data_IF_269753251697
#
_entry.id   IF_269753251697
#
_cell.length_a   1.000
_cell.length_b   1.000
_cell.length_c   1.000
_cell.angle_alpha   90.00
_cell.angle_beta   90.00
_cell.angle_gamma   90.00
#
_symmetry.space_group_name_H-M   'P 1'
#
loop_
_entity.id
_entity.type
_entity.pdbx_description
1 polymer ?
2 non-polymer ?
3 non-polymer ?
4 water ?
#
# COMPACT_ATOMS: atom_id res chain seq x y z
N UNK A 1 -17.60 -0.81 -14.67
CA UNK A 1 -16.88 -1.29 -13.50
C UNK A 1 -17.84 -1.55 -12.34
N UNK A 2 -17.37 -2.28 -11.34
CA UNK A 2 -18.25 -2.74 -10.27
C UNK A 2 -18.38 -1.75 -9.12
N UNK A 3 -17.28 -1.06 -8.81
CA UNK A 3 -17.34 0.08 -7.90
C UNK A 3 -18.16 1.18 -8.55
N UNK A 4 -18.91 1.92 -7.74
CA UNK A 4 -19.54 3.13 -8.22
C UNK A 4 -18.50 4.25 -8.15
N UNK A 5 -18.68 5.30 -8.95
CA UNK A 5 -17.69 6.37 -9.02
C UNK A 5 -17.41 6.96 -7.63
N UNK A 6 -18.46 7.15 -6.84
CA UNK A 6 -18.30 7.76 -5.52
C UNK A 6 -17.45 6.88 -4.60
N UNK A 7 -17.63 5.57 -4.71
CA UNK A 7 -16.87 4.61 -3.92
C UNK A 7 -15.41 4.62 -4.33
N UNK A 8 -15.17 4.65 -5.64
CA UNK A 8 -13.82 4.69 -6.18
C UNK A 8 -13.10 5.95 -5.73
N UNK A 9 -13.83 7.06 -5.64
CA UNK A 9 -13.22 8.32 -5.21
C UNK A 9 -12.84 8.29 -3.73
N UNK A 10 -13.72 7.74 -2.90
CA UNK A 10 -13.42 7.60 -1.47
C UNK A 10 -12.20 6.71 -1.24
N UNK A 11 -12.12 5.60 -1.96
CA UNK A 11 -10.95 4.72 -1.86
C UNK A 11 -9.67 5.39 -2.35
N UNK A 12 -9.79 6.16 -3.43
CA UNK A 12 -8.66 6.93 -3.97
C UNK A 12 -8.13 7.89 -2.92
N UNK A 13 -9.03 8.63 -2.27
CA UNK A 13 -8.64 9.61 -1.26
C UNK A 13 -8.05 8.95 -0.02
N UNK A 14 -8.65 7.83 0.40
CA UNK A 14 -8.13 7.05 1.52
C UNK A 14 -6.68 6.64 1.26
N UNK A 15 -6.44 6.05 0.09
CA UNK A 15 -5.11 5.63 -0.29
C UNK A 15 -4.12 6.79 -0.38
N UNK A 16 -4.58 7.91 -0.94
CA UNK A 16 -3.75 9.10 -1.07
C UNK A 16 -3.31 9.65 0.29
N UNK A 17 -4.24 9.73 1.23
CA UNK A 17 -3.91 10.28 2.55
C UNK A 17 -2.94 9.36 3.29
N UNK A 18 -3.22 8.06 3.28
CA UNK A 18 -2.32 7.10 3.92
C UNK A 18 -0.93 7.14 3.28
N UNK A 19 -0.87 7.24 1.95
CA UNK A 19 0.40 7.33 1.24
C UNK A 19 1.22 8.56 1.66
N UNK A 20 0.55 9.71 1.78
CA UNK A 20 1.25 10.94 2.17
C UNK A 20 1.84 10.83 3.58
N UNK A 21 1.11 10.17 4.47
CA UNK A 21 1.61 10.00 5.84
C UNK A 21 2.82 9.08 5.85
N UNK A 22 2.71 7.95 5.15
CA UNK A 22 3.80 7.00 5.08
C UNK A 22 5.00 7.57 4.35
N UNK A 23 4.75 8.28 3.25
CA UNK A 23 5.87 8.83 2.48
C UNK A 23 6.55 9.98 3.23
N UNK A 24 5.77 10.82 3.91
CA UNK A 24 6.40 11.82 4.77
C UNK A 24 7.30 11.15 5.81
N UNK A 25 6.82 10.05 6.39
CA UNK A 25 7.60 9.32 7.38
C UNK A 25 8.92 8.81 6.80
N UNK A 26 8.88 8.24 5.60
CA UNK A 26 10.11 7.81 4.93
C UNK A 26 11.07 8.97 4.65
N UNK A 27 10.53 10.09 4.17
CA UNK A 27 11.39 11.23 3.84
C UNK A 27 12.05 11.83 5.09
N UNK A 28 11.25 12.07 6.13
CA UNK A 28 11.75 12.74 7.33
C UNK A 28 12.73 11.87 8.12
N UNK A 29 12.65 10.55 7.97
CA UNK A 29 13.60 9.67 8.65
C UNK A 29 14.80 9.37 7.77
N UNK A 30 14.75 9.79 6.51
CA UNK A 30 15.85 9.51 5.59
C UNK A 30 15.81 8.12 4.97
N UNK A 31 14.66 7.45 5.07
CA UNK A 31 14.50 6.14 4.43
C UNK A 31 14.61 6.32 2.92
N UNK A 32 14.00 7.39 2.41
CA UNK A 32 14.07 7.72 1.00
C UNK A 32 14.42 9.20 0.85
N UNK A 33 14.87 9.57 -0.34
CA UNK A 33 15.17 10.97 -0.68
C UNK A 33 14.70 11.20 -2.10
N UNK A 34 13.93 12.27 -2.34
CA UNK A 34 13.52 12.58 -3.71
C UNK A 34 14.56 13.43 -4.46
N UNK A 35 14.65 13.21 -5.76
CA UNK A 35 15.54 13.99 -6.62
C UNK A 35 14.76 14.49 -7.84
N UNK A 36 13.62 15.12 -7.61
CA UNK A 36 12.78 15.60 -8.70
C UNK A 36 12.19 17.00 -8.44
N UNK A 37 13.06 18.00 -8.43
CA UNK A 37 12.70 19.35 -7.98
C UNK A 37 11.70 20.08 -8.90
N UNK A 38 11.59 19.61 -10.14
CA UNK A 38 10.78 20.29 -11.14
C UNK A 38 9.26 20.14 -11.02
N UNK A 39 8.80 19.18 -10.22
CA UNK A 39 7.36 18.98 -10.05
C UNK A 39 6.86 19.57 -8.74
N UNK A 40 5.58 19.95 -8.69
CA UNK A 40 4.96 20.45 -7.46
C UNK A 40 4.92 19.34 -6.41
N UNK A 41 5.27 19.66 -5.16
CA UNK A 41 5.16 18.69 -4.07
C UNK A 41 3.89 18.92 -3.26
N UNK A 42 3.36 17.85 -2.69
CA UNK A 42 2.27 17.93 -1.73
C UNK A 42 2.84 17.37 -0.44
N UNK A 43 2.95 18.20 0.59
CA UNK A 43 3.69 17.83 1.79
C UNK A 43 5.11 17.40 1.40
N UNK A 44 5.51 16.17 1.71
CA UNK A 44 6.87 15.72 1.40
C UNK A 44 6.99 14.96 0.08
N UNK A 45 5.88 14.86 -0.66
CA UNK A 45 5.81 13.98 -1.83
C UNK A 45 5.55 14.74 -3.12
N UNK A 46 6.15 14.29 -4.23
CA UNK A 46 5.75 14.77 -5.56
C UNK A 46 4.26 14.54 -5.72
N UNK A 47 3.57 15.48 -6.37
CA UNK A 47 2.11 15.43 -6.41
C UNK A 47 1.58 14.12 -7.01
N UNK A 48 2.37 13.49 -7.88
CA UNK A 48 1.92 12.26 -8.54
C UNK A 48 1.96 11.04 -7.63
N UNK A 49 2.71 11.13 -6.53
CA UNK A 49 2.82 9.99 -5.61
C UNK A 49 1.48 9.59 -4.98
N UNK A 50 0.78 10.54 -4.31
CA UNK A 50 -0.51 10.14 -3.75
C UNK A 50 -1.52 9.77 -4.84
N UNK A 51 -1.35 10.31 -6.05
CA UNK A 51 -2.24 9.92 -7.14
C UNK A 51 -1.98 8.47 -7.56
N UNK A 52 -0.71 8.08 -7.66
CA UNK A 52 -0.39 6.68 -7.98
C UNK A 52 -0.93 5.71 -6.94
N UNK A 53 -0.66 5.96 -5.66
CA UNK A 53 -1.11 5.04 -4.61
C UNK A 53 -2.63 5.05 -4.48
N UNK A 54 -3.23 6.23 -4.60
CA UNK A 54 -4.67 6.35 -4.53
C UNK A 54 -5.33 5.57 -5.66
N UNK A 55 -4.75 5.66 -6.85
CA UNK A 55 -5.27 4.95 -8.02
C UNK A 55 -5.12 3.43 -7.85
N UNK A 56 -3.99 3.02 -7.29
CA UNK A 56 -3.75 1.61 -7.00
C UNK A 56 -4.75 1.06 -5.98
N UNK A 57 -5.10 1.87 -4.98
CA UNK A 57 -6.08 1.46 -3.97
C UNK A 57 -7.45 1.18 -4.60
N UNK A 58 -7.92 2.11 -5.42
CA UNK A 58 -9.22 1.93 -6.06
C UNK A 58 -9.16 0.77 -7.05
N UNK A 59 -8.03 0.62 -7.74
CA UNK A 59 -7.87 -0.43 -8.75
C UNK A 59 -7.87 -1.84 -8.16
N UNK A 60 -7.18 -2.00 -7.03
CA UNK A 60 -7.09 -3.30 -6.37
C UNK A 60 -8.43 -3.67 -5.74
N UNK A 61 -9.14 -2.66 -5.24
CA UNK A 61 -10.48 -2.90 -4.73
C UNK A 61 -11.39 -3.37 -5.87
N UNK A 62 -11.30 -2.69 -7.01
CA UNK A 62 -12.07 -3.09 -8.19
C UNK A 62 -11.71 -4.51 -8.63
N UNK A 63 -10.41 -4.79 -8.71
CA UNK A 63 -9.92 -6.13 -9.06
C UNK A 63 -10.56 -7.24 -8.23
N UNK A 64 -10.61 -7.04 -6.91
CA UNK A 64 -11.20 -8.03 -6.01
C UNK A 64 -12.65 -8.33 -6.40
N UNK A 65 -13.39 -7.31 -6.82
CA UNK A 65 -14.79 -7.49 -7.20
C UNK A 65 -14.96 -8.29 -8.51
N UNK A 66 -13.86 -8.57 -9.19
CA UNK A 66 -13.90 -9.40 -10.39
C UNK A 66 -13.39 -10.81 -10.09
N UNK A 67 -13.00 -11.04 -8.84
CA UNK A 67 -12.49 -12.35 -8.42
C UNK A 67 -13.62 -13.09 -7.69
N UNK A 68 -13.50 -14.43 -7.57
CA UNK A 68 -14.64 -15.20 -7.06
C UNK A 68 -15.13 -14.78 -5.67
N UNK A 69 -16.45 -14.80 -5.50
CA UNK A 69 -17.12 -14.70 -4.21
C UNK A 69 -16.68 -13.58 -3.26
N UNK A 70 -16.87 -12.31 -3.66
CA UNK A 70 -16.60 -11.22 -2.71
C UNK A 70 -17.43 -11.44 -1.46
N UNK A 71 -16.82 -11.24 -0.29
CA UNK A 71 -17.48 -11.56 0.96
C UNK A 71 -18.49 -10.49 1.33
N UNK A 72 -19.71 -10.91 1.64
CA UNK A 72 -20.75 -9.95 2.00
C UNK A 72 -20.69 -9.60 3.48
N UNK A 73 -19.89 -10.34 4.24
CA UNK A 73 -19.88 -10.17 5.69
C UNK A 73 -18.81 -9.22 6.22
N UNK A 74 -18.14 -8.51 5.31
CA UNK A 74 -17.07 -7.58 5.70
C UNK A 74 -17.62 -6.36 6.44
N UNK A 75 -16.89 -5.89 7.46
CA UNK A 75 -17.40 -4.82 8.30
C UNK A 75 -16.51 -3.59 8.26
N UNK A 76 -17.06 -2.46 8.69
CA UNK A 76 -16.29 -1.22 8.73
C UNK A 76 -15.09 -1.32 9.67
N UNK A 77 -15.22 -2.07 10.76
CA UNK A 77 -14.09 -2.17 11.70
C UNK A 77 -12.98 -3.07 11.18
N UNK A 78 -13.35 -4.04 10.34
CA UNK A 78 -12.33 -4.85 9.68
C UNK A 78 -11.55 -3.96 8.74
N UNK A 79 -12.26 -3.10 8.03
CA UNK A 79 -11.61 -2.19 7.10
C UNK A 79 -10.75 -1.15 7.83
N UNK A 80 -11.28 -0.58 8.91
CA UNK A 80 -10.51 0.39 9.68
C UNK A 80 -9.27 -0.28 10.28
N UNK A 81 -9.46 -1.47 10.83
CA UNK A 81 -8.36 -2.23 11.40
C UNK A 81 -7.30 -2.55 10.36
N UNK A 82 -7.74 -2.87 9.14
CA UNK A 82 -6.80 -3.18 8.07
C UNK A 82 -6.04 -1.96 7.62
N UNK A 83 -6.73 -0.83 7.49
CA UNK A 83 -6.04 0.40 7.12
C UNK A 83 -5.01 0.79 8.19
N UNK A 84 -5.40 0.64 9.45
CA UNK A 84 -4.50 0.93 10.56
C UNK A 84 -3.27 0.01 10.54
N UNK A 85 -3.48 -1.26 10.20
CA UNK A 85 -2.37 -2.22 10.16
C UNK A 85 -1.37 -1.84 9.07
N UNK A 86 -1.88 -1.46 7.90
CA UNK A 86 -1.01 -1.08 6.78
C UNK A 86 -0.27 0.23 7.08
N UNK A 87 -0.99 1.22 7.59
CA UNK A 87 -0.34 2.47 7.95
C UNK A 87 0.68 2.28 9.09
N UNK A 88 0.33 1.50 10.11
CA UNK A 88 1.27 1.25 11.19
C UNK A 88 2.51 0.53 10.69
N UNK A 89 2.33 -0.41 9.77
CA UNK A 89 3.46 -1.15 9.22
C UNK A 89 4.34 -0.23 8.38
N UNK A 90 3.69 0.61 7.58
CA UNK A 90 4.37 1.58 6.73
C UNK A 90 5.25 2.51 7.58
N UNK A 91 4.68 3.14 8.61
CA UNK A 91 5.48 4.06 9.42
C UNK A 91 6.55 3.33 10.23
N UNK A 92 6.29 2.08 10.59
CA UNK A 92 7.31 1.29 11.30
C UNK A 92 8.55 1.10 10.42
N UNK A 93 8.35 0.90 9.12
CA UNK A 93 9.50 0.73 8.24
C UNK A 93 10.36 1.98 8.23
N UNK A 94 9.74 3.15 8.40
CA UNK A 94 10.51 4.39 8.50
C UNK A 94 11.35 4.40 9.78
N UNK A 95 10.78 3.90 10.87
CA UNK A 95 11.49 3.88 12.15
C UNK A 95 12.65 2.90 12.17
N UNK A 96 12.53 1.78 11.46
CA UNK A 96 13.52 0.71 11.61
C UNK A 96 14.40 0.52 10.38
N UNK A 97 14.27 1.39 9.37
CA UNK A 97 14.96 1.17 8.09
C UNK A 97 16.48 1.04 8.18
N UNK A 98 17.10 1.64 9.20
CA UNK A 98 18.57 1.61 9.32
C UNK A 98 19.11 0.31 9.92
N UNK A 99 18.21 -0.57 10.37
CA UNK A 99 18.60 -1.84 10.98
C UNK A 99 18.92 -2.89 9.93
N UNK A 100 19.55 -4.02 10.32
CA UNK A 100 19.93 -5.03 9.32
C UNK A 100 18.74 -5.58 8.54
N UNK A 101 18.97 -5.90 7.26
CA UNK A 101 17.90 -6.21 6.33
C UNK A 101 17.02 -7.40 6.74
N UNK A 102 17.62 -8.43 7.33
CA UNK A 102 16.84 -9.63 7.66
C UNK A 102 15.81 -9.39 8.76
N UNK A 103 16.22 -8.88 9.94
CA UNK A 103 15.16 -8.66 10.93
C UNK A 103 14.12 -7.62 10.47
N UNK A 104 14.54 -6.57 9.78
CA UNK A 104 13.57 -5.57 9.28
C UNK A 104 12.56 -6.20 8.33
N UNK A 105 13.06 -6.95 7.35
CA UNK A 105 12.18 -7.57 6.37
C UNK A 105 11.28 -8.63 7.01
N UNK A 106 11.83 -9.40 7.96
CA UNK A 106 11.04 -10.42 8.64
C UNK A 106 9.91 -9.79 9.46
N UNK A 107 10.19 -8.64 10.07
CA UNK A 107 9.17 -7.97 10.89
C UNK A 107 7.99 -7.54 10.02
N UNK A 108 8.27 -6.93 8.88
CA UNK A 108 7.23 -6.50 7.95
C UNK A 108 6.46 -7.70 7.38
N UNK A 109 7.18 -8.76 7.03
CA UNK A 109 6.52 -9.98 6.56
C UNK A 109 5.60 -10.58 7.62
N UNK A 110 6.00 -10.53 8.88
CA UNK A 110 5.15 -11.04 9.96
C UNK A 110 3.89 -10.20 10.08
N UNK A 111 4.04 -8.88 10.02
CA UNK A 111 2.89 -7.98 10.10
C UNK A 111 1.94 -8.23 8.95
N UNK A 112 2.49 -8.45 7.75
CA UNK A 112 1.67 -8.71 6.57
C UNK A 112 0.94 -10.05 6.66
N UNK A 113 1.63 -11.08 7.16
CA UNK A 113 1.01 -12.39 7.32
C UNK A 113 -0.13 -12.33 8.33
N UNK A 114 0.09 -11.63 9.44
CA UNK A 114 -0.95 -11.52 10.46
C UNK A 114 -2.16 -10.75 9.92
N UNK A 115 -1.89 -9.66 9.20
CA UNK A 115 -2.96 -8.89 8.57
C UNK A 115 -3.82 -9.77 7.67
N UNK A 116 -3.17 -10.57 6.82
CA UNK A 116 -3.91 -11.46 5.94
C UNK A 116 -4.66 -12.56 6.71
N UNK A 117 -4.02 -13.15 7.71
CA UNK A 117 -4.70 -14.20 8.50
C UNK A 117 -5.97 -13.68 9.17
N UNK A 118 -5.91 -12.45 9.66
CA UNK A 118 -7.04 -11.87 10.38
C UNK A 118 -8.16 -11.43 9.42
N UNK A 119 -7.78 -10.84 8.29
CA UNK A 119 -8.73 -10.09 7.47
C UNK A 119 -8.92 -10.60 6.05
N UNK A 120 -7.95 -11.35 5.55
CA UNK A 120 -7.94 -11.66 4.13
C UNK A 120 -8.57 -12.99 3.76
N UNK A 121 -8.77 -13.18 2.46
CA UNK A 121 -9.16 -14.49 1.94
C UNK A 121 -8.26 -14.84 0.76
N UNK A 122 -8.58 -15.91 0.04
CA UNK A 122 -7.76 -16.31 -1.10
C UNK A 122 -7.62 -15.24 -2.18
N UNK A 123 -8.75 -14.74 -2.71
CA UNK A 123 -8.67 -13.66 -3.70
C UNK A 123 -7.95 -12.41 -3.18
N UNK A 124 -8.11 -12.10 -1.89
CA UNK A 124 -7.38 -10.98 -1.29
C UNK A 124 -5.88 -11.18 -1.34
N UNK A 125 -5.43 -12.40 -1.08
CA UNK A 125 -4.01 -12.71 -1.21
C UNK A 125 -3.56 -12.57 -2.66
N UNK A 126 -4.43 -12.93 -3.60
CA UNK A 126 -4.10 -12.82 -5.02
C UNK A 126 -3.84 -11.36 -5.39
N UNK A 127 -4.74 -10.48 -4.96
CA UNK A 127 -4.58 -9.04 -5.16
C UNK A 127 -3.29 -8.58 -4.48
N UNK A 128 -3.05 -9.10 -3.28
CA UNK A 128 -1.80 -8.83 -2.57
C UNK A 128 -0.56 -9.18 -3.38
N UNK A 129 -0.56 -10.35 -4.02
CA UNK A 129 0.58 -10.77 -4.82
C UNK A 129 0.79 -9.87 -6.04
N UNK A 130 -0.31 -9.50 -6.70
CA UNK A 130 -0.25 -8.63 -7.87
C UNK A 130 0.52 -7.32 -7.59
N UNK A 131 0.16 -6.63 -6.52
CA UNK A 131 0.80 -5.36 -6.17
C UNK A 131 2.16 -5.56 -5.47
N UNK A 132 2.36 -6.70 -4.82
CA UNK A 132 3.67 -7.01 -4.24
C UNK A 132 4.71 -7.17 -5.34
N UNK A 133 4.25 -7.43 -6.56
CA UNK A 133 5.15 -7.50 -7.71
C UNK A 133 5.21 -6.15 -8.43
N UNK A 134 4.05 -5.61 -8.76
CA UNK A 134 3.96 -4.35 -9.51
C UNK A 134 4.51 -3.14 -8.73
N UNK A 135 4.15 -3.03 -7.46
CA UNK A 135 4.65 -1.94 -6.62
C UNK A 135 6.16 -1.81 -6.62
N UNK A 136 6.87 -2.86 -6.19
CA UNK A 136 8.33 -2.80 -6.21
C UNK A 136 8.92 -2.61 -7.62
N UNK A 137 8.29 -3.17 -8.64
CA UNK A 137 8.77 -3.02 -10.01
C UNK A 137 8.73 -1.55 -10.46
N UNK A 138 7.61 -0.88 -10.19
CA UNK A 138 7.48 0.55 -10.48
C UNK A 138 8.55 1.35 -9.74
N UNK A 139 8.76 1.05 -8.46
CA UNK A 139 9.77 1.75 -7.68
C UNK A 139 11.18 1.53 -8.21
N UNK A 140 11.48 0.30 -8.60
CA UNK A 140 12.80 -0.01 -9.13
C UNK A 140 13.07 0.80 -10.41
N UNK A 141 12.07 0.91 -11.27
CA UNK A 141 12.19 1.71 -12.49
C UNK A 141 12.39 3.19 -12.18
N UNK A 142 11.61 3.71 -11.23
CA UNK A 142 11.72 5.12 -10.84
C UNK A 142 13.08 5.44 -10.24
N UNK A 143 13.61 4.52 -9.44
CA UNK A 143 14.94 4.69 -8.86
C UNK A 143 16.04 4.64 -9.93
N UNK A 144 15.92 3.72 -10.89
CA UNK A 144 16.91 3.67 -11.97
C UNK A 144 16.86 4.95 -12.82
N UNK A 145 15.68 5.57 -12.89
CA UNK A 145 15.51 6.83 -13.60
C UNK A 145 16.02 8.04 -12.81
N UNK A 146 16.40 7.82 -11.55
CA UNK A 146 16.96 8.88 -10.72
C UNK A 146 15.92 9.78 -10.07
N UNK A 147 14.67 9.33 -10.06
CA UNK A 147 13.56 10.11 -9.52
C UNK A 147 13.65 10.25 -8.00
N UNK A 148 14.00 9.15 -7.34
CA UNK A 148 14.29 9.16 -5.91
C UNK A 148 15.25 8.03 -5.60
N UNK A 149 15.72 7.95 -4.36
CA UNK A 149 16.59 6.84 -3.98
C UNK A 149 16.27 6.38 -2.57
N UNK A 150 16.61 5.13 -2.26
CA UNK A 150 16.52 4.64 -0.89
C UNK A 150 17.84 4.89 -0.16
N UNK A 151 17.76 4.96 1.17
CA UNK A 151 18.95 5.00 2.01
C UNK A 151 19.81 3.79 1.65
N UNK A 152 21.14 3.95 1.66
CA UNK A 152 22.04 2.87 1.22
C UNK A 152 21.91 1.60 2.06
N UNK A 153 21.42 1.71 3.29
CA UNK A 153 21.21 0.52 4.11
C UNK A 153 19.80 -0.07 3.96
N UNK A 154 19.04 0.44 2.99
CA UNK A 154 17.71 -0.10 2.71
C UNK A 154 17.45 -0.20 1.21
N UNK A 155 18.45 -0.62 0.43
CA UNK A 155 18.27 -0.65 -1.02
C UNK A 155 18.60 -1.99 -1.67
N UNK A 156 18.52 -3.07 -0.89
CA UNK A 156 18.95 -4.39 -1.32
C UNK A 156 18.17 -5.08 -2.43
N UNK A 157 16.96 -4.61 -2.73
CA UNK A 157 16.15 -5.21 -3.79
C UNK A 157 16.27 -4.37 -5.07
N UNK A 158 17.38 -4.54 -5.79
CA UNK A 158 17.63 -3.77 -7.01
C UNK A 158 17.45 -2.27 -6.83
N UNK A 159 17.97 -1.75 -5.72
CA UNK A 159 17.89 -0.32 -5.46
C UNK A 159 16.77 0.11 -4.53
N UNK A 160 15.84 -0.80 -4.24
CA UNK A 160 14.75 -0.49 -3.31
C UNK A 160 14.73 -1.43 -2.10
N UNK A 161 13.87 -1.15 -1.12
CA UNK A 161 13.86 -1.94 0.11
C UNK A 161 13.14 -3.27 -0.06
N UNK A 162 13.77 -4.36 0.40
CA UNK A 162 13.11 -5.67 0.39
C UNK A 162 11.77 -5.67 1.13
N UNK A 163 11.63 -4.82 2.15
CA UNK A 163 10.36 -4.75 2.90
C UNK A 163 9.17 -4.31 2.05
N UNK A 164 9.43 -3.73 0.88
CA UNK A 164 8.33 -3.33 -0.01
C UNK A 164 7.47 -4.51 -0.40
N UNK A 165 8.08 -5.68 -0.57
CA UNK A 165 7.29 -6.83 -1.00
C UNK A 165 6.17 -7.17 0.01
N UNK A 166 6.51 -7.40 1.30
CA UNK A 166 5.37 -7.65 2.20
C UNK A 166 4.54 -6.40 2.50
N UNK A 167 5.12 -5.20 2.40
CA UNK A 167 4.33 -3.99 2.64
C UNK A 167 3.25 -3.84 1.57
N UNK A 168 3.62 -3.96 0.30
CA UNK A 168 2.65 -3.89 -0.78
C UNK A 168 1.65 -5.04 -0.70
N UNK A 169 2.12 -6.23 -0.32
CA UNK A 169 1.21 -7.37 -0.18
C UNK A 169 0.07 -7.05 0.80
N UNK A 170 0.43 -6.54 1.98
CA UNK A 170 -0.57 -6.17 2.98
C UNK A 170 -1.50 -5.09 2.45
N UNK A 171 -0.94 -4.11 1.75
CA UNK A 171 -1.74 -3.08 1.07
C UNK A 171 -2.79 -3.71 0.13
N UNK A 172 -2.36 -4.62 -0.74
CA UNK A 172 -3.30 -5.29 -1.64
C UNK A 172 -4.41 -6.07 -0.93
N UNK A 173 -4.05 -6.80 0.12
CA UNK A 173 -5.05 -7.51 0.91
C UNK A 173 -6.12 -6.56 1.47
N UNK A 174 -5.67 -5.43 2.00
CA UNK A 174 -6.60 -4.49 2.60
C UNK A 174 -7.42 -3.72 1.54
N UNK A 175 -6.79 -3.38 0.41
CA UNK A 175 -7.51 -2.71 -0.67
C UNK A 175 -8.63 -3.61 -1.20
N UNK A 176 -8.34 -4.90 -1.30
CA UNK A 176 -9.32 -5.89 -1.73
C UNK A 176 -10.48 -5.91 -0.75
N UNK A 177 -10.16 -5.89 0.54
CA UNK A 177 -11.19 -5.88 1.58
C UNK A 177 -12.04 -4.61 1.49
N UNK A 178 -11.40 -3.49 1.15
CA UNK A 178 -12.15 -2.24 0.99
C UNK A 178 -13.14 -2.32 -0.17
N UNK A 179 -12.76 -2.99 -1.25
CA UNK A 179 -13.68 -3.22 -2.36
C UNK A 179 -14.88 -4.06 -1.95
N UNK A 180 -14.63 -5.12 -1.19
CA UNK A 180 -15.72 -5.95 -0.68
C UNK A 180 -16.64 -5.13 0.21
N UNK A 181 -16.05 -4.29 1.06
CA UNK A 181 -16.85 -3.45 1.95
C UNK A 181 -17.71 -2.44 1.18
N UNK A 182 -17.15 -1.84 0.14
CA UNK A 182 -17.88 -0.83 -0.63
C UNK A 182 -19.21 -1.39 -1.15
N UNK A 183 -19.17 -2.63 -1.63
CA UNK A 183 -20.38 -3.28 -2.13
C UNK A 183 -21.30 -3.71 -0.99
N UNK A 184 -20.73 -4.35 0.02
CA UNK A 184 -21.50 -4.85 1.16
C UNK A 184 -22.29 -3.77 1.92
N UNK A 185 -21.73 -2.56 2.01
CA UNK A 185 -22.34 -1.49 2.79
C UNK A 185 -23.45 -0.74 2.05
N UNK A 186 -23.69 -1.10 0.79
CA UNK A 186 -24.78 -0.48 0.03
C UNK A 186 -26.11 -0.77 0.70
N UNK A 187 -27.12 0.10 0.47
CA UNK A 187 -28.43 -0.09 1.11
C UNK A 187 -29.00 -1.49 0.87
N UNK A 188 -29.57 -2.08 1.91
CA UNK A 188 -30.15 -3.41 1.81
C UNK A 188 -31.64 -3.33 2.11
N UNK A 189 -32.36 -4.40 1.79
CA UNK A 189 -33.78 -4.50 2.14
C UNK A 189 -33.92 -4.81 3.63
X LIG B 1 -22.28 5.22 -1.52
X LIG B 1 -20.90 4.88 -1.52
X LIG B 1 -23.13 4.02 -1.98
X LIG B 1 -22.72 3.63 -3.30
X LIG B 1 -24.60 4.37 -1.98
X LIG B 1 -25.38 3.20 -2.25
X LIG B 1 -24.99 4.91 -0.60
X LIG B 1 -26.35 5.36 -0.65
X LIG B 1 -24.06 6.04 -0.16
X LIG B 1 -22.69 5.62 -0.21
X LIG B 1 -24.38 6.52 1.26
X LIG B 1 -24.19 5.46 2.20
X LIG B 1 -20.05 5.86 -0.91
X LIG B 1 -18.71 5.17 -0.61
X LIG B 1 -18.16 5.46 0.77
X LIG B 1 -17.90 4.17 1.53
X LIG B 1 -16.56 3.53 1.19
X LIG B 1 -15.81 3.23 2.49
X LIG B 1 -14.62 2.31 2.28
X LIG B 1 -15.07 0.94 1.82
X LIG C 1 6.83 14.04 -14.35
X LIG C 1 5.46 14.41 -14.21
X LIG C 1 7.62 15.21 -14.92
X LIG C 1 7.07 15.61 -16.18
X LIG C 1 9.07 14.78 -15.08
X LIG C 1 9.85 15.84 -15.64
X LIG C 1 9.61 14.40 -13.71
X LIG C 1 10.96 13.96 -13.82
X LIG C 1 8.75 13.29 -13.11
X LIG C 1 7.36 13.63 -13.09
X LIG C 1 9.23 12.93 -11.70
X LIG C 1 8.72 13.89 -10.76
X LIG C 1 4.60 13.28 -14.28
X LIG C 1 3.17 13.74 -14.01
X LIG C 1 2.18 12.71 -14.52
X LIG C 1 0.76 13.04 -14.08
X LIG C 1 0.05 11.77 -13.64
X LIG C 1 0.91 11.04 -12.62
X LIG C 1 0.43 9.62 -12.33
X LIG C 1 -1.08 9.53 -12.39
X LIG D 1 -13.84 -7.93 14.58
X LIG D 1 -12.43 -7.75 14.60
X LIG D 1 -14.42 -7.57 15.94
X LIG D 1 -13.72 -8.26 16.99
X LIG D 1 -15.89 -7.94 15.95
X LIG D 1 -16.47 -7.47 17.17
X LIG D 1 -16.64 -7.29 14.79
X LIG D 1 -17.76 -8.11 14.43
X LIG D 1 -15.83 -7.04 13.51
X LIG D 1 -14.40 -7.04 13.63
X LIG D 1 -16.24 -5.66 13.06
X LIG D 1 -16.45 -4.83 14.22
X LIG D 1 -12.01 -6.88 13.55
X LIG D 1 -10.52 -7.06 13.37
X LIG D 1 -9.87 -5.72 13.10
X LIG D 1 -8.42 -5.77 13.57
X LIG D 1 -7.46 -5.82 12.38
X LIG D 1 -6.10 -6.33 12.81
X LIG D 1 -5.17 -6.45 11.61
X LIG D 1 -3.83 -6.99 12.05
X LIG E 1 7.89 3.06 0.08
X LIG E 1 7.93 4.50 -1.74
X LIG E 1 7.26 3.74 -1.05
X LIG E 1 5.79 3.58 -1.32
X LIG E 1 5.21 2.38 -0.58
X LIG E 1 3.69 2.32 -0.72
X LIG E 1 3.12 1.05 -0.08
X LIG E 1 1.60 0.98 -0.19
X LIG E 1 1.00 2.06 0.69
X LIG E 1 -0.51 2.05 0.67
X LIG E 1 -1.04 3.25 1.45
X LIG E 1 -2.55 3.18 1.46
X LIG E 1 -3.01 1.98 2.28
X LIG E 1 -4.53 2.00 2.46
X LIG E 1 -5.05 0.60 2.75
X LIG F 1 6.81 5.49 -5.91
X LIG F 1 5.85 4.73 -6.80
X LIG F 1 4.72 4.09 -6.00
X LIG F 1 3.86 3.23 -6.92
X LIG F 1 2.75 2.52 -6.16
X LIG F 1 2.16 1.37 -6.97
X LIG F 1 1.74 1.84 -8.36
X LIG F 1 1.33 0.67 -9.23
X LIG F 1 -0.06 0.90 -9.79
X LIG F 1 -0.10 2.17 -10.64
X LIG F 1 -1.54 2.65 -10.79
X LIG F 1 -2.46 1.50 -11.18
X LIG F 1 -3.78 2.02 -11.73
#
# INVERSE_FOLDING_TARGET
MRLRISEAVVLFLLGAVAALIGDHSHVVTGTTVYHTDAVPFVWSSPFWFPILVGAATASLAELRLHLPAPRDGVTACQALGGVAAVVGTYVTTALVHAFPVVPVTALVAAAAAITWCVLGDGPGAAAGVVIAVIGPAVEIALVQLGVFAYHPDSDGLFGVAPFLAPLYFAFGVVAALLGELAVARRPQLGPPVADTVSRGPGAGHHHHHH
BOG C1 O1 C2 O2 C3 O3 C4 O4 C5 O5 C6 O6 C1' C2' C3' C4' C5' C6' C7' C8'
BOG C1 O1 C2 O2 C3 O3 C4 O4 C5 O5 C6 O6 C1' C2' C3' C4' C5' C6' C7' C8'
BOG C1 O1 C2 O2 C3 O3 C4 O4 C5 O5 C6 O6 C1' C2' C3' C4' C5' C6' C7' C8'
TDA O21 O22 C21 C22 C23 C24 C25 C26 C27 C28 C29 C30 C31 C32 C33
TDA C21 C22 C23 C24 C25 C26 C27 C28 C29 C30 C31 C32 C33
#
